data_IF_716386244328
#
_entry.id   IF_716386244328
#
_cell.length_a   1.000
_cell.length_b   1.000
_cell.length_c   1.000
_cell.angle_alpha   90.00
_cell.angle_beta   90.00
_cell.angle_gamma   90.00
#
_symmetry.space_group_name_H-M   'P 1'
#
loop_
_entity.id
_entity.type
_entity.pdbx_description
1 polymer ?
#
# COMPACT_ATOMS: atom_id res chain seq x y z
N UNK A 1 11.86 29.39 3.68
CA UNK A 1 10.55 28.26 3.73
C UNK A 1 11.07 27.49 3.04
N UNK A 2 11.68 26.25 3.08
CA UNK A 2 11.66 25.32 2.31
C UNK A 2 10.25 24.64 1.92
N UNK A 3 10.26 25.11 0.56
CA UNK A 3 8.84 24.66 0.04
C UNK A 3 8.96 23.68 -0.68
N UNK A 4 9.05 22.33 0.51
CA UNK A 4 8.92 20.78 -0.41
C UNK A 4 7.60 20.68 -1.09
N UNK A 5 8.02 20.12 -2.38
CA UNK A 5 7.26 19.61 -3.60
C UNK A 5 6.08 18.66 -2.96
N UNK A 6 5.11 18.80 -3.19
CA UNK A 6 3.68 18.17 -2.73
C UNK A 6 4.36 16.61 -3.05
N UNK A 7 3.92 15.78 -1.68
CA UNK A 7 4.23 14.53 -2.25
C UNK A 7 3.10 14.02 -3.63
N UNK A 8 3.75 13.27 -4.34
CA UNK A 8 3.12 12.55 -5.41
C UNK A 8 2.19 11.64 -4.74
N UNK A 9 0.83 11.73 -4.89
CA UNK A 9 -0.20 10.63 -4.08
C UNK A 9 -0.54 9.93 -5.37
N UNK A 10 -0.52 8.93 -5.24
CA UNK A 10 -1.42 7.69 -6.69
C UNK A 10 -2.02 6.55 -6.21
N UNK A 11 -3.03 6.40 -6.37
CA UNK A 11 -3.39 4.57 -6.44
C UNK A 11 -2.20 3.89 -6.83
N UNK A 12 -2.10 2.79 -6.11
CA UNK A 12 -0.93 1.49 -6.55
C UNK A 12 -1.53 0.99 -7.56
N UNK A 13 -0.87 0.42 -8.63
CA UNK A 13 -1.20 -0.30 -9.48
C UNK A 13 -0.28 -1.48 -9.09
N UNK A 14 -0.78 -2.79 -10.19
CA UNK A 14 -0.35 -3.71 -10.66
C UNK A 14 1.51 -4.19 -10.61
N UNK A 15 1.76 -2.93 -11.23
CA UNK A 15 3.34 -2.68 -10.69
C UNK A 15 4.38 -2.83 -9.94
N UNK A 16 3.06 -1.92 -8.46
CA UNK A 16 3.60 -1.31 -7.61
C UNK A 16 3.68 -2.61 -6.59
N UNK A 17 3.03 -3.88 -6.68
CA UNK A 17 2.66 -4.83 -5.86
C UNK A 17 4.17 -5.20 -4.72
N UNK A 18 5.40 -5.31 -5.74
CA UNK A 18 6.60 -6.28 -4.94
C UNK A 18 7.11 -5.00 -4.43
N UNK A 19 7.15 -3.47 -4.25
CA UNK A 19 7.11 -2.67 -3.55
C UNK A 19 6.44 -2.32 -2.57
N UNK A 20 5.05 -2.47 -2.33
CA UNK A 20 3.88 -2.29 -1.33
C UNK A 20 4.33 -4.03 -0.54
N UNK A 21 4.57 -4.89 -1.37
CA UNK A 21 5.07 -6.09 -0.28
C UNK A 21 6.66 -5.76 0.53
N UNK A 22 7.37 -5.39 0.40
CA UNK A 22 8.29 -4.38 0.81
C UNK A 22 8.54 -3.71 2.28
N UNK A 23 7.34 -2.54 1.29
CA UNK A 23 7.26 -1.70 2.69
C UNK A 23 6.65 -2.32 3.31
N UNK A 24 5.69 -3.11 3.44
CA UNK A 24 4.32 -3.46 4.25
C UNK A 24 5.34 -4.20 4.96
N UNK A 25 6.17 -5.08 4.63
CA UNK A 25 7.70 -5.65 5.77
C UNK A 25 8.23 -5.13 6.28
N UNK A 26 9.45 -3.68 5.75
CA UNK A 26 9.72 -3.19 6.69
C UNK A 26 9.05 -2.13 7.70
N UNK A 27 7.89 -1.78 7.17
CA UNK A 27 6.99 -1.10 8.73
C UNK A 27 6.46 -1.93 9.82
N UNK A 28 6.40 -3.41 9.04
CA UNK A 28 6.32 -4.58 10.11
C UNK A 28 7.34 -4.48 11.03
N UNK A 29 8.68 -4.81 10.45
CA UNK A 29 9.32 -4.79 11.27
C UNK A 29 9.92 -3.64 12.24
N UNK A 30 10.03 -2.30 11.27
CA UNK A 30 9.76 -1.18 12.74
C UNK A 30 9.09 -0.95 13.69
N UNK A 31 7.89 -1.69 13.73
CA UNK A 31 6.91 -1.72 14.89
C UNK A 31 7.39 -2.74 15.49
N UNK A 32 7.62 -3.56 15.19
CA UNK A 32 8.07 -4.39 16.09
C UNK A 32 9.23 -4.20 17.08
N UNK A 33 10.12 -3.32 16.21
CA UNK A 33 11.30 -3.07 16.88
C UNK A 33 10.98 -1.89 18.33
N UNK A 34 9.89 -1.11 17.66
CA UNK A 34 9.39 0.00 18.56
C UNK A 34 8.75 -0.80 19.96
N UNK A 35 8.07 -2.39 19.92
CA UNK A 35 7.54 -2.61 20.82
C UNK A 35 6.51 -2.22 20.61
N UNK A 36 5.82 -2.02 19.36
CA UNK A 36 4.11 -2.06 19.18
C UNK A 36 4.01 -3.36 18.34
N UNK A 37 2.58 -4.24 18.76
CA UNK A 37 2.12 -5.35 18.30
C UNK A 37 2.44 -4.81 16.42
N UNK A 38 2.87 -5.47 15.82
CA UNK A 38 2.50 -5.13 14.17
C UNK A 38 1.43 -6.46 13.95
N UNK A 39 1.27 -6.11 12.45
CA UNK A 39 0.32 -7.41 11.96
C UNK A 39 0.82 -8.40 11.44
N UNK A 40 0.35 -9.24 11.30
CA UNK A 40 1.11 -11.00 11.18
C UNK A 40 1.77 -11.08 9.95
N UNK A 41 3.04 -10.55 9.97
CA UNK A 41 3.84 -10.45 8.65
C UNK A 41 3.91 -11.59 7.80
N UNK A 42 3.74 -12.89 8.22
CA UNK A 42 3.61 -14.45 7.33
C UNK A 42 2.33 -14.63 6.67
N UNK A 43 1.37 -13.49 6.86
CA UNK A 43 0.42 -13.42 5.67
C UNK A 43 0.51 -12.38 5.08
N UNK A 44 1.62 -11.08 5.01
CA UNK A 44 1.85 -10.39 3.68
C UNK A 44 2.42 -11.03 2.94
N UNK A 45 1.97 -11.52 2.30
CA UNK A 45 2.87 -12.24 0.68
C UNK A 45 2.30 -11.70 -0.13
N UNK A 46 2.77 -11.62 -1.46
CA UNK A 46 2.33 -11.51 -2.79
C UNK A 46 0.66 -11.52 -2.84
N UNK A 47 0.30 -12.67 -2.71
CA UNK A 47 -1.45 -12.94 -2.80
C UNK A 47 -1.76 -12.18 -2.33
N UNK A 48 -1.59 -11.59 -1.01
CA UNK A 48 -2.50 -10.33 -0.01
C UNK A 48 -2.66 -9.06 -0.61
N UNK A 49 -0.74 -8.98 -1.31
CA UNK A 49 -0.60 -7.45 -2.19
C UNK A 49 -1.23 -7.35 -3.61
N UNK A 50 -1.39 -8.43 -4.36
CA UNK A 50 -2.21 -8.58 -5.14
C UNK A 50 -3.38 -7.80 -5.03
N UNK A 51 -4.12 -8.64 -3.84
CA UNK A 51 -5.35 -8.84 -3.74
C UNK A 51 -5.82 -7.15 -3.38
N UNK A 52 -4.82 -6.65 -2.54
CA UNK A 52 -5.20 -5.19 -1.87
C UNK A 52 -4.80 -4.16 -3.04
N UNK A 53 -3.82 -4.56 -3.89
CA UNK A 53 -3.94 -3.10 -5.04
C UNK A 53 -4.76 -3.30 -6.38
N UNK A 54 -5.31 -4.93 -6.54
CA UNK A 54 -6.66 -5.05 -7.83
C UNK A 54 -7.57 -4.23 -7.09
N UNK A 55 -7.85 -4.69 -5.50
CA UNK A 55 -9.40 -4.34 -5.18
C UNK A 55 -9.70 -2.51 -5.00
N UNK A 56 -8.43 -1.78 -4.61
CA UNK A 56 -7.82 -0.94 -4.89
C UNK A 56 -7.99 0.05 -6.30
N UNK A 57 -7.67 -0.85 -7.08
CA UNK A 57 -7.84 -0.43 -8.25
C UNK A 57 -9.15 -0.20 -8.82
N UNK A 58 -9.70 -0.89 -8.37
CA UNK A 58 -11.61 -1.74 -8.91
C UNK A 58 -11.89 -0.47 -8.16
N UNK A 59 -12.24 -0.22 -7.16
CA UNK A 59 -12.53 0.06 -6.12
C UNK A 59 -12.45 2.20 -6.71
N UNK A 60 -11.46 2.34 -7.05
CA UNK A 60 -11.35 3.21 -7.90
C UNK A 60 -12.02 3.19 -9.35
N UNK A 61 -11.40 2.69 -9.99
CA UNK A 61 -12.74 2.86 -11.30
C UNK A 61 -14.10 2.67 -11.09
N UNK A 62 -14.49 2.02 -10.21
CA UNK A 62 -15.92 2.14 -9.93
C UNK A 62 -16.06 3.65 -9.44
N UNK A 63 -15.49 4.12 -8.51
CA UNK A 63 -16.20 5.69 -7.88
C UNK A 63 -15.68 7.08 -9.03
N UNK A 64 -14.72 6.57 -10.18
CA UNK A 64 -14.85 6.72 -11.13
C UNK A 64 -16.47 6.81 -12.14
N UNK A 65 -16.75 6.01 -12.53
CA UNK A 65 -17.83 5.16 -13.15
C UNK A 65 -18.72 5.72 -12.73
N UNK A 66 -19.44 6.12 -11.58
CA UNK A 66 -20.26 7.00 -10.26
C UNK A 66 -20.32 8.28 -10.67
N UNK A 67 -19.58 8.88 -11.52
CA UNK A 67 -19.05 10.17 -11.15
C UNK A 67 -19.49 10.93 -12.50
N UNK A 68 -19.68 10.14 -13.61
CA UNK A 68 -19.97 9.98 -15.08
C UNK A 68 -21.34 9.99 -15.32
#
# INVERSE_FOLDING_TARGET
MDSEEPPNVRVACSGDIDEVVRLMHDAAAWMSAKGTPAWDVARIDRTFAETFVLRSELLVARALLQKS
#
